data_IF_354318400967
#
_entry.id   IF_354318400967
#
_cell.length_a   1.000
_cell.length_b   1.000
_cell.length_c   1.000
_cell.angle_alpha   90.00
_cell.angle_beta   90.00
_cell.angle_gamma   90.00
#
_symmetry.space_group_name_H-M   'P 1'
#
loop_
_entity.id
_entity.type
_entity.pdbx_description
1 polymer ?
#
# COMPACT_ATOMS: atom_id res chain seq x y z
N UNK A 1 -12.27 -9.38 -3.85
CA UNK A 1 -11.13 -9.91 -3.11
C UNK A 1 -10.26 -10.82 -3.25
N UNK A 2 -9.38 -10.06 -3.84
CA UNK A 2 -8.25 -10.66 -4.30
C UNK A 2 -7.02 -9.66 -4.10
N UNK A 3 -5.73 -10.77 -3.71
CA UNK A 3 -4.30 -10.38 -3.33
C UNK A 3 -4.30 -9.25 -4.56
N UNK A 4 -4.71 -9.73 -5.86
CA UNK A 4 -4.19 -8.55 -6.58
C UNK A 4 -4.44 -7.33 -7.25
N UNK A 5 -5.84 -7.14 -6.08
CA UNK A 5 -5.64 -5.52 -6.07
C UNK A 5 -4.50 -4.86 -5.25
N UNK A 6 -4.60 -5.74 -4.05
CA UNK A 6 -2.84 -5.28 -3.13
C UNK A 6 -2.14 -5.06 -4.04
N UNK A 7 -1.83 -6.05 -4.72
CA UNK A 7 -0.39 -5.88 -5.96
C UNK A 7 -0.78 -4.88 -7.17
N UNK A 8 -1.60 -4.65 -7.38
CA UNK A 8 -1.90 -3.70 -8.59
C UNK A 8 -1.83 -2.35 -7.38
N UNK A 9 -2.43 -1.77 -6.65
CA UNK A 9 -2.63 -0.60 -6.04
C UNK A 9 -0.54 -0.52 -5.34
N UNK A 10 0.51 -1.47 -4.82
CA UNK A 10 1.56 -1.03 -4.77
C UNK A 10 2.05 -0.88 -5.87
N UNK A 11 1.98 -1.58 -7.17
CA UNK A 11 2.57 -1.82 -8.42
C UNK A 11 2.26 -0.29 -9.02
N UNK A 12 0.64 0.29 -8.82
CA UNK A 12 0.70 1.74 -9.08
C UNK A 12 0.97 2.94 -8.05
N UNK A 13 1.74 2.59 -6.85
CA UNK A 13 2.19 3.20 -5.86
C UNK A 13 3.70 3.34 -5.82
N UNK A 14 4.11 2.40 -7.07
CA UNK A 14 5.55 1.81 -7.40
C UNK A 14 6.09 3.12 -8.73
N UNK A 15 4.90 3.11 -9.76
CA UNK A 15 4.70 4.43 -10.76
C UNK A 15 4.50 5.60 -10.45
N UNK A 16 3.14 5.67 -9.52
CA UNK A 16 2.77 6.52 -9.63
C UNK A 16 3.30 8.01 -8.48
N UNK A 17 4.37 8.30 -8.35
CA UNK A 17 4.52 9.40 -7.24
C UNK A 17 3.53 10.11 -6.20
N UNK A 18 2.82 10.47 -7.43
CA UNK A 18 1.48 11.64 -6.22
C UNK A 18 0.59 10.27 -5.58
N UNK A 19 0.16 9.37 -6.04
CA UNK A 19 -0.58 8.20 -5.31
C UNK A 19 0.83 7.47 -3.98
N UNK A 20 1.80 7.25 -4.52
CA UNK A 20 2.58 7.33 -3.49
C UNK A 20 2.56 7.86 -2.27
N UNK A 21 2.72 9.57 -2.02
CA UNK A 21 2.53 10.49 -1.42
C UNK A 21 1.48 10.25 -0.85
N UNK A 22 -0.02 10.09 -1.26
CA UNK A 22 -1.14 10.37 -0.87
C UNK A 22 -1.08 9.07 0.01
N UNK A 23 -0.66 7.94 0.06
CA UNK A 23 -0.59 6.58 0.83
C UNK A 23 0.29 6.51 2.05
N UNK A 24 1.33 7.07 1.88
CA UNK A 24 3.04 7.74 2.83
C UNK A 24 2.68 8.34 3.66
N UNK A 25 1.50 8.98 3.85
CA UNK A 25 0.97 9.85 5.02
C UNK A 25 -0.03 9.39 5.86
N UNK A 26 -0.78 8.02 5.07
CA UNK A 26 -1.45 7.33 6.14
C UNK A 26 -0.99 6.50 7.26
N UNK A 27 -0.99 6.75 8.16
CA UNK A 27 -0.24 6.63 9.62
C UNK A 27 -0.64 4.54 9.43
N UNK A 28 -1.95 4.43 9.89
CA UNK A 28 -2.82 2.56 9.98
C UNK A 28 -2.73 2.34 8.71
N UNK A 29 -3.30 1.10 8.75
CA UNK A 29 -3.32 0.06 7.68
C UNK A 29 -4.72 -0.05 7.37
N UNK A 30 -5.98 0.16 8.35
CA UNK A 30 -6.98 0.61 8.12
C UNK A 30 -7.46 1.39 7.37
N UNK A 31 -6.87 3.11 7.70
CA UNK A 31 -7.37 3.95 6.73
C UNK A 31 -6.33 3.96 5.10
N UNK A 32 -5.44 2.75 5.40
CA UNK A 32 -4.93 2.75 3.99
C UNK A 32 -5.71 1.73 3.37
N UNK A 33 -5.96 0.79 4.21
CA UNK A 33 -7.25 -0.34 3.42
C UNK A 33 -8.47 0.66 2.54
N UNK A 34 -9.19 1.80 3.74
CA UNK A 34 -9.91 2.51 3.55
C UNK A 34 -10.10 3.10 2.19
N UNK A 35 -8.60 4.10 2.42
CA UNK A 35 -8.73 4.63 0.93
C UNK A 35 -8.16 3.98 -0.59
N UNK A 36 -7.72 2.95 -0.59
CA UNK A 36 -7.74 2.18 -1.14
C UNK A 36 -9.17 1.45 -1.35
N UNK A 37 -10.18 1.09 -0.84
CA UNK A 37 -11.43 0.35 -1.15
C UNK A 37 -11.83 1.50 -1.56
N UNK A 38 -12.03 3.00 -1.12
CA UNK A 38 -12.51 4.16 -1.59
C UNK A 38 -11.64 4.48 -3.21
N UNK A 39 -10.86 4.25 -3.41
CA UNK A 39 -10.42 4.29 -5.27
C UNK A 39 -10.79 2.94 -6.08
N UNK A 40 -11.38 2.08 -5.38
CA UNK A 40 -11.91 0.99 -6.32
C UNK A 40 -10.77 -0.30 -5.88
N UNK A 41 -10.10 -0.26 -5.13
CA UNK A 41 -9.15 -0.88 -4.74
C UNK A 41 -9.71 -1.98 -3.74
N UNK A 42 -10.76 -3.15 -3.32
CA UNK A 42 -11.41 -3.83 -2.72
C UNK A 42 -10.17 -4.87 -1.43
N UNK A 43 -10.15 -4.88 -0.80
CA UNK A 43 -8.74 -5.55 -0.16
C UNK A 43 -8.94 -5.06 1.34
N UNK A 44 -8.38 -6.29 2.50
CA UNK A 44 -8.67 -6.09 3.82
C UNK A 44 -7.17 -5.98 4.26
N UNK A 45 -7.06 -5.37 5.47
CA UNK A 45 -5.65 -5.55 6.12
C UNK A 45 -5.05 -6.61 6.32
N UNK A 46 -5.48 -8.22 5.71
CA UNK A 46 -5.29 -9.19 6.35
C UNK A 46 -5.03 -9.59 5.28
N UNK A 47 -5.42 -9.18 3.94
CA UNK A 47 -4.73 -9.56 2.58
C UNK A 47 -3.13 -8.83 2.18
N UNK A 48 -3.21 -7.16 2.66
CA UNK A 48 -2.34 -6.58 2.58
C UNK A 48 -1.12 -7.09 3.62
N UNK A 49 -0.84 -7.63 5.17
CA UNK A 49 -0.16 -8.27 5.57
C UNK A 49 0.52 -9.76 4.85
N UNK A 50 -0.49 -10.63 4.36
CA UNK A 50 -0.20 -11.71 3.02
C UNK A 50 0.93 -11.10 2.65
N UNK A 51 0.52 -10.31 1.52
CA UNK A 51 1.55 -9.72 0.49
C UNK A 51 2.64 -9.18 0.84
N UNK A 52 2.71 -8.74 1.52
CA UNK A 52 3.24 -7.80 2.15
C UNK A 52 4.56 -8.66 2.98
N UNK A 53 4.28 -9.92 3.32
CA UNK A 53 4.95 -11.05 3.94
C UNK A 53 5.42 -11.98 2.68
N UNK A 54 4.71 -12.02 1.55
CA UNK A 54 4.70 -12.97 0.86
C UNK A 54 6.61 -12.40 0.04
N UNK A 55 6.10 -11.02 -0.14
CA UNK A 55 6.93 -9.96 -1.11
C UNK A 55 8.23 -9.60 -0.06
N UNK A 56 8.19 -10.04 0.98
CA UNK A 56 9.27 -9.70 2.38
C UNK A 56 9.16 -8.26 2.39
N UNK A 57 8.33 -6.93 2.32
CA UNK A 57 7.96 -5.79 2.28
C UNK A 57 7.60 -5.54 4.17
N UNK A 58 7.70 -4.16 4.11
CA UNK A 58 7.59 -4.24 5.60
C UNK A 58 6.42 -2.74 5.48
N UNK A 59 5.22 -2.78 6.07
CA UNK A 59 4.46 -1.01 6.31
C UNK A 59 5.71 -0.33 7.28
N UNK A 60 7.06 -0.44 6.87
CA UNK A 60 7.30 1.08 7.75
C UNK A 60 7.36 1.88 7.21
N UNK A 61 7.30 2.71 7.59
CA UNK A 61 7.56 4.50 7.13
C UNK A 61 9.21 5.14 7.28
N UNK A 62 9.55 5.41 6.53
CA UNK A 62 10.84 5.71 6.39
C UNK A 62 11.23 6.81 5.60
N UNK A 63 12.42 7.86 6.17
CA UNK A 63 12.80 9.25 5.77
C UNK A 63 11.84 10.51 5.40
N UNK A 64 12.54 11.27 4.73
CA UNK A 64 11.69 12.99 5.25
C UNK A 64 12.09 13.44 4.12
N UNK A 65 11.17 13.57 2.61
CA UNK A 65 9.73 13.39 3.21
C UNK A 65 9.38 11.48 3.08
N UNK A 66 8.12 11.45 4.27
CA UNK A 66 8.00 10.01 4.37
C UNK A 66 7.83 8.79 3.51
N UNK A 67 8.53 8.11 2.67
CA UNK A 67 8.32 6.52 1.89
C UNK A 67 8.35 5.64 2.37
N UNK A 68 7.33 4.99 2.11
CA UNK A 68 7.35 3.18 2.52
C UNK A 68 8.28 2.38 1.38
N UNK A 69 8.32 1.01 2.54
CA UNK A 69 9.31 -0.01 1.49
C UNK A 69 8.18 -0.78 1.17
N UNK A 70 7.05 -0.74 0.90
CA UNK A 70 6.07 -1.29 0.19
C UNK A 70 5.61 -1.65 -0.77
N UNK A 71 6.51 -0.38 -1.98
CA UNK A 71 5.89 -0.16 -3.13
C UNK A 71 6.92 -1.51 -4.16
N UNK A 72 6.12 -2.26 -5.02
CA UNK A 72 6.51 -2.82 -5.85
C UNK A 72 7.48 -2.40 -7.08
N UNK A 73 8.01 -1.72 -7.60
CA UNK A 73 8.95 -1.28 -8.98
C UNK A 73 8.67 -1.85 -10.13
#
# INVERSE_FOLDING_TARGET
MSKENVEKLLEAGGSDKELRIKYNVIETKEEFVATANAEGYDFTSDELDEVLKEEDFTFESYGNPRTRGIWIR
#
